data_IF_953320017287
#
_entry.id   IF_953320017287
#
_cell.length_a   1.000
_cell.length_b   1.000
_cell.length_c   1.000
_cell.angle_alpha   90.00
_cell.angle_beta   90.00
_cell.angle_gamma   90.00
#
_symmetry.space_group_name_H-M   'P 1'
#
loop_
_entity.id
_entity.type
_entity.pdbx_description
1 polymer ?
#
# COMPACT_ATOMS: atom_id res chain seq x y z
N UNK A 1 21.51 -14.35 18.81
CA UNK A 1 21.79 -13.14 17.23
C UNK A 1 20.84 -13.80 16.87
N UNK A 2 19.58 -12.89 16.96
CA UNK A 2 17.97 -13.15 16.43
C UNK A 2 17.88 -13.30 15.50
N UNK A 3 17.20 -14.53 15.24
CA UNK A 3 16.37 -14.82 13.94
C UNK A 3 15.13 -14.31 13.44
N UNK A 4 14.46 -13.07 14.32
CA UNK A 4 13.52 -12.73 14.37
C UNK A 4 13.06 -11.94 12.62
N UNK A 5 13.91 -12.74 11.68
CA UNK A 5 13.23 -12.72 10.40
C UNK A 5 12.42 -12.86 10.50
N UNK A 6 11.17 -13.27 10.79
CA UNK A 6 9.65 -13.25 11.00
C UNK A 6 9.14 -12.41 10.05
N UNK A 7 9.15 -12.34 8.84
CA UNK A 7 7.87 -12.53 8.10
C UNK A 7 6.92 -11.37 7.66
N UNK A 8 7.99 -10.58 7.35
CA UNK A 8 7.09 -8.57 6.67
C UNK A 8 6.34 -9.03 5.58
N UNK A 9 5.15 -9.85 6.74
CA UNK A 9 3.88 -10.32 5.22
C UNK A 9 2.81 -8.91 5.30
N UNK A 10 2.98 -8.02 4.35
CA UNK A 10 2.15 -6.87 4.75
C UNK A 10 0.88 -7.25 3.33
N UNK A 11 -0.14 -7.31 3.26
CA UNK A 11 -0.43 -7.53 1.49
C UNK A 11 -1.22 -6.22 1.80
N UNK A 12 -0.96 -5.20 0.87
CA UNK A 12 -1.51 -4.38 0.74
C UNK A 12 -2.19 -4.41 -0.90
N UNK A 13 -3.92 -4.55 -0.15
CA UNK A 13 -4.71 -4.96 -1.14
C UNK A 13 -5.11 -3.43 -1.96
N UNK A 14 -4.58 -3.45 -3.42
CA UNK A 14 -4.88 -2.40 -4.17
C UNK A 14 -6.17 -2.91 -4.55
N UNK A 15 -6.95 -2.13 -4.19
CA UNK A 15 -8.41 -1.41 -5.25
C UNK A 15 -9.30 -2.64 -6.25
N UNK A 16 -8.72 -3.62 -6.20
CA UNK A 16 -9.66 -4.82 -7.35
C UNK A 16 -9.59 -6.14 -6.82
N UNK A 17 -10.81 -6.50 -6.29
CA UNK A 17 -11.53 -7.63 -6.69
C UNK A 17 -11.85 -8.92 -5.84
N UNK A 18 -10.77 -8.87 -4.55
CA UNK A 18 -11.06 -9.82 -3.61
C UNK A 18 -11.40 -10.33 -2.28
N UNK A 19 -12.01 -9.10 -1.38
CA UNK A 19 -12.28 -8.77 -0.45
C UNK A 19 -13.57 -8.54 -0.17
N UNK A 20 -14.06 -9.14 -0.28
CA UNK A 20 -15.75 -9.54 0.63
C UNK A 20 -15.62 -9.18 2.01
N UNK A 21 -14.97 -8.95 2.27
CA UNK A 21 -14.15 -8.77 4.11
C UNK A 21 -14.53 -7.44 4.29
N UNK A 22 -15.22 -6.99 5.23
CA UNK A 22 -15.62 -5.42 6.05
C UNK A 22 -14.17 -5.28 6.21
N UNK A 23 -14.58 -4.03 6.90
CA UNK A 23 -13.10 -3.52 7.81
C UNK A 23 -13.36 -3.93 9.12
N UNK A 24 -14.26 -4.45 9.52
CA UNK A 24 -14.79 -4.82 11.37
C UNK A 24 -13.66 -5.40 11.12
N UNK A 25 -13.95 -6.95 10.31
CA UNK A 25 -13.70 -8.26 10.24
C UNK A 25 -11.85 -7.81 9.91
N UNK A 26 -11.19 -7.22 9.51
CA UNK A 26 -9.76 -6.87 9.41
C UNK A 26 -8.99 -6.39 10.22
N UNK A 27 -9.91 -5.73 10.73
CA UNK A 27 -9.25 -5.09 12.82
C UNK A 27 -9.62 -6.39 13.78
N UNK A 28 -9.99 -7.23 13.46
CA UNK A 28 -10.36 -8.19 14.23
C UNK A 28 -8.96 -9.49 14.10
N UNK A 29 -8.71 -9.30 13.16
CA UNK A 29 -7.53 -10.52 12.03
C UNK A 29 -6.27 -9.49 13.02
N UNK A 30 -5.32 -10.28 13.67
CA UNK A 30 -4.07 -10.00 14.76
C UNK A 30 -2.81 -9.71 13.47
N UNK A 31 -2.81 -10.21 12.29
CA UNK A 31 -1.96 -10.01 11.41
C UNK A 31 -1.77 -9.05 10.23
N UNK A 32 -3.07 -8.35 10.50
CA UNK A 32 -3.51 -7.52 9.78
C UNK A 32 -3.03 -5.84 10.43
N UNK A 33 -2.47 -5.07 9.53
CA UNK A 33 -2.64 -3.78 10.20
C UNK A 33 -3.44 -2.86 8.90
N UNK A 34 -4.03 -1.97 9.26
CA UNK A 34 -5.10 -1.19 8.85
C UNK A 34 -4.63 -0.30 8.83
N UNK A 35 -3.54 1.05 8.56
CA UNK A 35 -3.57 1.76 7.97
C UNK A 35 -4.34 2.86 8.21
N UNK A 36 -4.24 4.09 9.30
CA UNK A 36 -5.44 5.04 9.38
C UNK A 36 -5.26 6.20 8.03
N UNK A 37 -6.49 6.07 8.06
CA UNK A 37 -6.28 7.39 6.65
C UNK A 37 -6.67 8.82 7.34
N UNK A 38 -5.73 9.78 7.66
CA UNK A 38 -5.64 10.85 8.31
C UNK A 38 -5.36 12.04 7.55
N UNK A 39 -5.70 13.28 7.41
CA UNK A 39 -5.16 14.39 6.85
C UNK A 39 -3.57 14.48 6.36
N UNK A 40 -3.01 13.77 7.52
CA UNK A 40 -0.95 14.09 7.09
C UNK A 40 -0.78 13.40 5.83
N UNK A 41 -1.60 11.95 5.72
CA UNK A 41 -1.80 11.28 4.96
C UNK A 41 -2.21 11.77 3.29
N UNK A 42 -3.10 12.25 3.38
CA UNK A 42 -4.16 13.00 2.35
C UNK A 42 -3.72 13.98 1.57
N UNK A 43 -2.99 14.81 2.45
CA UNK A 43 -1.84 15.65 1.80
C UNK A 43 -0.67 15.43 1.23
N UNK A 44 0.06 14.34 2.09
CA UNK A 44 1.32 13.69 1.38
C UNK A 44 0.56 13.28 0.31
N UNK A 45 -0.56 12.09 -0.57
CA UNK A 45 -0.49 11.66 -1.60
C UNK A 45 -1.12 12.45 -2.93
N UNK A 46 -1.67 13.74 -1.96
CA UNK A 46 -1.96 15.10 -2.75
C UNK A 46 -1.03 15.38 -3.41
N UNK A 47 0.20 15.79 -2.92
CA UNK A 47 1.51 16.69 -3.47
C UNK A 47 2.18 15.88 -4.46
N UNK A 48 2.34 14.14 -3.59
CA UNK A 48 2.73 13.10 -4.96
C UNK A 48 2.09 12.96 -6.07
N UNK A 49 0.80 13.06 -5.99
CA UNK A 49 -0.26 12.81 -7.32
C UNK A 49 -0.26 14.33 -8.17
N UNK A 50 -0.05 15.47 -7.83
CA UNK A 50 0.15 16.69 -8.58
C UNK A 50 1.76 16.82 -9.09
N UNK A 51 2.73 16.23 -8.36
CA UNK A 51 4.51 16.12 -8.52
C UNK A 51 4.60 15.19 -10.05
N UNK A 52 3.63 14.39 -10.04
CA UNK A 52 3.96 13.44 -11.17
C UNK A 52 2.62 13.44 -12.39
N UNK A 53 2.67 14.63 -12.94
CA UNK A 53 1.78 14.70 -14.23
C UNK A 53 2.44 13.87 -15.40
N UNK A 54 3.73 13.32 -15.62
CA UNK A 54 4.19 12.29 -16.24
C UNK A 54 3.73 10.87 -16.31
N UNK A 55 2.71 10.73 -15.33
CA UNK A 55 2.70 8.96 -14.64
C UNK A 55 0.74 9.29 -14.59
N UNK A 56 0.10 8.06 -15.18
CA UNK A 56 -1.02 7.97 -15.08
C UNK A 56 -1.59 7.38 -13.41
N UNK A 57 -0.59 7.66 -12.49
CA UNK A 57 -1.31 7.21 -11.11
C UNK A 57 -2.48 8.06 -10.47
N UNK A 58 -3.56 7.26 -10.36
CA UNK A 58 -4.35 7.56 -9.52
C UNK A 58 -3.91 8.33 -7.86
N UNK A 59 -4.69 8.96 -7.71
CA UNK A 59 -4.40 9.66 -6.52
C UNK A 59 -4.83 8.33 -5.13
N UNK A 60 -5.36 7.04 -5.14
CA UNK A 60 -5.10 5.81 -4.93
C UNK A 60 -4.03 4.94 -4.95
N UNK A 61 -3.54 5.33 -5.61
CA UNK A 61 -2.05 4.66 -6.21
C UNK A 61 -1.24 5.35 -5.06
N UNK A 62 -1.18 6.92 -5.34
CA UNK A 62 -0.35 7.71 -4.68
C UNK A 62 -0.61 7.43 -3.12
N UNK A 63 -2.14 7.74 -2.88
CA UNK A 63 -2.05 7.29 -1.28
C UNK A 63 -1.64 5.85 -0.75
N UNK A 64 -1.66 4.86 -1.50
CA UNK A 64 -0.77 3.84 -1.40
C UNK A 64 0.72 3.53 -1.22
N UNK A 65 1.08 4.40 -2.15
CA UNK A 65 2.76 4.39 -2.28
C UNK A 65 2.83 5.21 -1.02
N UNK A 66 3.03 6.40 -0.43
CA UNK A 66 2.64 7.36 0.82
C UNK A 66 2.86 6.03 2.01
N UNK A 67 1.75 5.05 1.98
CA UNK A 67 1.56 4.37 3.38
C UNK A 67 2.53 3.26 3.29
N UNK A 68 2.96 2.55 1.79
CA UNK A 68 3.82 1.97 1.63
C UNK A 68 5.59 2.19 2.09
N UNK A 69 5.74 3.76 2.03
CA UNK A 69 6.59 4.07 2.54
C UNK A 69 6.94 5.00 3.94
N UNK A 70 5.85 5.12 4.31
CA UNK A 70 5.68 5.27 5.94
C UNK A 70 6.08 3.92 6.65
N UNK A 71 5.49 2.69 6.01
CA UNK A 71 5.57 1.53 6.96
C UNK A 71 6.94 0.67 6.63
N UNK A 72 7.86 1.12 5.74
CA UNK A 72 8.69 0.40 5.00
C UNK A 72 9.02 -0.70 4.19
N UNK A 73 7.08 -0.72 3.57
CA UNK A 73 6.92 -1.86 3.13
C UNK A 73 7.38 -1.85 1.43
N UNK A 74 7.78 -3.19 0.99
CA UNK A 74 8.67 -3.29 -0.64
C UNK A 74 8.25 -3.46 -2.00
N UNK A 75 6.82 -4.48 -0.79
CA UNK A 75 6.46 -5.52 -2.16
C UNK A 75 4.71 -5.90 -2.04
N UNK A 76 4.02 -5.15 -2.75
CA UNK A 76 2.94 -4.94 -3.04
C UNK A 76 2.09 -6.00 -4.08
N UNK A 77 1.09 -6.72 -3.13
CA UNK A 77 0.16 -7.75 -3.77
C UNK A 77 -0.85 -7.26 -4.45
N UNK A 78 -0.21 -7.25 -6.00
CA UNK A 78 -0.70 -6.39 -7.06
C UNK A 78 -0.12 -6.84 -8.42
N UNK A 79 -1.07 -6.88 -9.55
CA UNK A 79 -0.49 -6.80 -10.91
C UNK A 79 -0.09 -5.42 -11.41
N UNK A 80 -0.63 -4.26 -10.49
CA UNK A 80 -0.65 -2.88 -11.23
C UNK A 80 0.65 -2.48 -11.45
N UNK A 81 1.22 -2.60 -12.25
CA UNK A 81 2.82 -1.85 -13.24
C UNK A 81 3.27 -0.14 -12.23
N UNK A 82 1.87 0.40 -11.66
CA UNK A 82 2.23 1.87 -11.53
C UNK A 82 3.33 1.21 -10.33
N UNK A 83 2.79 0.58 -9.40
CA UNK A 83 3.77 0.20 -8.25
C UNK A 83 5.26 -0.12 -8.92
N UNK A 84 5.40 -0.86 -9.45
CA UNK A 84 6.98 -1.06 -9.90
C UNK A 84 7.65 0.23 -10.67
N UNK A 85 6.55 0.79 -11.10
CA UNK A 85 7.20 2.13 -11.11
C UNK A 85 7.52 3.05 -10.43
N UNK A 86 6.78 3.07 -9.20
CA UNK A 86 6.71 4.16 -8.04
C UNK A 86 8.01 3.47 -7.08
N UNK A 87 8.94 2.32 -7.85
CA UNK A 87 10.00 1.27 -7.33
C UNK A 87 9.60 0.90 -5.85
N UNK A 88 8.56 0.23 -6.02
CA UNK A 88 7.87 -1.56 -5.15
C UNK A 88 7.61 -2.76 -5.92
N UNK A 89 7.80 -3.73 -5.47
CA UNK A 89 7.74 -5.10 -6.21
C UNK A 89 6.65 -5.66 -6.19
N UNK A 90 6.00 -5.71 -7.64
CA UNK A 90 4.37 -6.07 -7.61
C UNK A 90 4.89 -7.84 -7.43
N UNK A 91 4.07 -8.30 -6.54
CA UNK A 91 3.92 -9.21 -6.57
C UNK A 91 2.97 -10.64 -7.23
N UNK A 92 2.05 -10.16 -7.78
CA UNK A 92 1.23 -10.98 -8.95
C UNK A 92 1.69 -10.26 -10.33
N UNK A 93 2.10 -11.22 -10.98
CA UNK A 93 2.22 -11.57 -12.04
C UNK A 93 1.86 -12.17 -13.07
#
# INVERSE_FOLDING_TARGET
MDTDRISRRLGIISSSKYVRTTRKELLEESNVHVAPFDMQLYEEAIRLYADRPDKEWSLTDCTSFVVMQRHSVTDALTGDHHFEQAGFIALLK
#
